data_IF_052491459724
#
_entry.id   IF_052491459724
#
_cell.length_a   1.000
_cell.length_b   1.000
_cell.length_c   1.000
_cell.angle_alpha   90.00
_cell.angle_beta   90.00
_cell.angle_gamma   90.00
#
_symmetry.space_group_name_H-M   'P 1'
#
loop_
_entity.id
_entity.type
_entity.pdbx_description
1 polymer ?
#
# COMPACT_ATOMS: atom_id res chain seq x y z
N UNK A 1 -12.77 -20.61 -28.06
CA UNK A 1 -13.83 -19.24 -28.00
C UNK A 1 -13.03 -18.14 -28.13
N UNK A 2 -12.15 -17.70 -27.24
CA UNK A 2 -11.70 -15.91 -28.05
C UNK A 2 -9.84 -16.70 -28.17
N UNK A 3 -9.51 -16.17 -29.16
CA UNK A 3 -8.34 -16.36 -29.48
C UNK A 3 -7.22 -15.34 -28.75
N UNK A 4 -7.21 -15.62 -27.73
CA UNK A 4 -6.02 -14.86 -26.34
C UNK A 4 -5.81 -15.66 -25.60
N UNK A 5 -4.60 -15.25 -25.15
CA UNK A 5 -3.82 -16.08 -24.32
C UNK A 5 -4.51 -16.01 -23.05
N UNK A 6 -4.49 -16.85 -22.07
CA UNK A 6 -4.54 -17.09 -20.69
C UNK A 6 -4.51 -16.22 -19.99
N UNK A 7 -3.38 -15.59 -19.86
CA UNK A 7 -2.75 -14.49 -19.08
C UNK A 7 -3.50 -13.05 -19.36
N UNK A 8 -4.50 -13.22 -20.26
CA UNK A 8 -4.94 -11.90 -20.88
C UNK A 8 -6.18 -11.73 -20.48
N UNK A 9 -6.74 -13.09 -19.62
CA UNK A 9 -8.62 -13.10 -19.20
C UNK A 9 -8.36 -13.33 -17.60
N UNK A 10 -8.90 -12.55 -17.23
CA UNK A 10 -9.10 -12.40 -15.87
C UNK A 10 -10.93 -12.52 -15.52
N UNK A 11 -11.08 -13.19 -14.58
CA UNK A 11 -12.26 -14.74 -14.24
C UNK A 11 -12.71 -14.12 -12.88
N UNK A 12 -13.62 -13.07 -12.10
CA UNK A 12 -14.30 -13.44 -10.94
C UNK A 12 -15.21 -13.14 -10.67
N UNK A 13 -15.84 -13.66 -8.90
CA UNK A 13 -17.02 -13.12 -8.51
C UNK A 13 -17.80 -14.04 -8.59
N UNK A 14 -17.45 -15.26 -9.18
CA UNK A 14 -18.21 -16.47 -9.60
C UNK A 14 -18.99 -16.77 -8.49
N UNK A 15 -20.67 -16.91 -8.31
CA UNK A 15 -21.42 -17.50 -7.77
C UNK A 15 -22.04 -19.18 -8.13
N UNK A 16 -21.93 -19.80 -7.47
CA UNK A 16 -22.95 -21.23 -7.89
C UNK A 16 -24.15 -20.92 -7.41
N UNK A 17 -25.47 -21.61 -7.82
CA UNK A 17 -26.76 -21.74 -7.94
C UNK A 17 -26.94 -22.94 -7.11
N UNK A 18 -27.73 -22.51 -5.89
CA UNK A 18 -27.37 -23.69 -4.74
C UNK A 18 -28.73 -25.14 -5.51
N UNK A 19 -28.15 -26.23 -5.27
CA UNK A 19 -28.79 -27.16 -6.24
C UNK A 19 -27.53 -27.57 -7.45
N UNK A 20 -26.70 -26.79 -7.62
CA UNK A 20 -25.66 -26.47 -8.74
C UNK A 20 -26.13 -26.30 -9.96
N UNK A 21 -25.42 -27.21 -11.10
CA UNK A 21 -25.72 -26.99 -12.58
C UNK A 21 -25.20 -25.74 -13.37
N UNK A 22 -25.60 -24.78 -12.57
CA UNK A 22 -24.97 -23.34 -13.33
C UNK A 22 -24.57 -22.55 -12.26
N UNK A 23 -23.69 -21.62 -12.68
CA UNK A 23 -22.93 -21.02 -12.22
C UNK A 23 -22.46 -19.49 -12.89
N UNK A 24 -22.86 -18.32 -12.15
CA UNK A 24 -22.75 -17.07 -12.59
C UNK A 24 -21.69 -16.23 -12.25
N UNK A 25 -20.75 -15.65 -13.10
CA UNK A 25 -19.57 -14.60 -12.77
C UNK A 25 -19.29 -14.14 -13.86
N UNK A 26 -17.86 -13.12 -13.74
CA UNK A 26 -17.74 -11.48 -14.63
C UNK A 26 -16.27 -12.36 -15.28
N UNK A 27 -16.01 -12.08 -16.30
CA UNK A 27 -14.44 -11.78 -17.18
C UNK A 27 -14.48 -10.79 -17.52
N UNK A 28 -13.07 -10.53 -17.48
CA UNK A 28 -12.24 -9.32 -18.15
C UNK A 28 -11.48 -9.96 -19.30
N UNK A 29 -10.94 -9.55 -20.38
CA UNK A 29 -10.88 -9.90 -21.46
C UNK A 29 -9.56 -8.81 -22.16
N UNK A 30 -8.44 -8.57 -21.62
CA UNK A 30 -7.10 -7.48 -21.88
C UNK A 30 -6.63 -7.52 -23.27
N UNK A 31 -6.27 -6.87 -24.11
CA UNK A 31 -5.46 -6.97 -25.16
C UNK A 31 -3.73 -7.21 -24.94
N UNK A 32 -3.45 -6.69 -23.78
CA UNK A 32 -2.12 -6.73 -23.31
C UNK A 32 -1.64 -7.15 -21.75
N UNK A 33 -0.85 -7.80 -21.89
CA UNK A 33 -0.72 -8.31 -20.04
C UNK A 33 -0.47 -6.86 -19.58
N UNK A 34 0.34 -5.91 -20.17
CA UNK A 34 0.37 -4.45 -19.36
C UNK A 34 -0.33 -3.47 -18.99
N UNK A 35 -1.47 -3.47 -19.87
CA UNK A 35 -2.72 -3.14 -19.18
C UNK A 35 -3.36 -3.72 -18.06
N UNK A 36 -3.31 -5.44 -18.64
CA UNK A 36 -4.08 -5.58 -17.26
C UNK A 36 -3.28 -5.72 -15.72
N UNK A 37 -1.71 -5.35 -15.80
CA UNK A 37 -1.38 -4.70 -14.74
C UNK A 37 -1.34 -3.84 -14.13
N UNK A 38 -1.74 -2.90 -15.11
CA UNK A 38 -2.17 -1.44 -14.65
C UNK A 38 -3.59 -1.12 -13.87
N UNK A 39 -4.50 -2.15 -14.50
CA UNK A 39 -6.03 -1.66 -14.21
C UNK A 39 -6.27 -2.24 -13.20
N UNK A 40 -5.87 -3.78 -12.94
CA UNK A 40 -6.42 -4.94 -12.12
C UNK A 40 -6.10 -4.20 -10.37
N UNK A 41 -7.04 -4.43 -10.02
CA UNK A 41 -6.49 -4.23 -8.42
C UNK A 41 -5.28 -5.92 -8.26
N UNK A 42 -4.76 -5.21 -7.51
CA UNK A 42 -3.30 -6.28 -7.01
C UNK A 42 -4.13 -7.58 -6.10
N UNK A 43 -5.01 -7.72 -5.46
CA UNK A 43 -4.96 -9.12 -4.77
C UNK A 43 -5.95 -10.27 -6.34
N UNK A 44 -6.17 -9.55 -7.21
CA UNK A 44 -6.62 -10.16 -8.47
C UNK A 44 -5.32 -10.79 -9.30
N UNK A 45 -4.58 -9.72 -9.23
CA UNK A 45 -3.01 -10.11 -10.18
C UNK A 45 -2.52 -11.53 -9.24
N UNK A 46 -2.20 -11.08 -7.87
CA UNK A 46 -2.04 -12.37 -6.88
C UNK A 46 -2.50 -13.30 -6.94
N UNK A 47 -4.16 -13.35 -7.07
CA UNK A 47 -4.56 -14.72 -7.26
C UNK A 47 -4.63 -15.78 -8.47
N UNK A 48 -4.50 -15.00 -9.42
CA UNK A 48 -4.45 -15.46 -10.92
C UNK A 48 -2.84 -15.79 -11.02
N UNK A 49 -2.00 -15.21 -10.73
CA UNK A 49 -0.29 -14.92 -10.81
C UNK A 49 0.05 -16.16 -9.51
N UNK A 50 -0.75 -16.33 -8.40
CA UNK A 50 0.03 -17.31 -7.40
C UNK A 50 0.33 -18.46 -8.11
N UNK A 51 0.88 -18.97 -7.24
CA UNK A 51 1.79 -20.13 -7.42
C UNK A 51 1.06 -21.28 -6.49
N UNK A 52 0.10 -21.51 -6.24
CA UNK A 52 -1.14 -22.75 -5.63
C UNK A 52 -1.43 -23.52 -6.83
N UNK A 53 -0.95 -22.99 -7.83
CA UNK A 53 -1.05 -24.45 -9.06
C UNK A 53 -0.09 -24.79 -9.50
N UNK A 54 1.01 -23.83 -9.63
CA UNK A 54 2.78 -24.37 -10.01
C UNK A 54 3.12 -25.60 -8.96
N UNK A 55 2.48 -25.63 -7.34
CA UNK A 55 3.19 -26.48 -6.77
C UNK A 55 3.05 -27.93 -6.88
N UNK A 56 2.04 -28.61 -8.06
CA UNK A 56 1.85 -29.77 -8.71
C UNK A 56 3.08 -30.03 -10.05
N UNK A 57 4.23 -29.06 -9.79
CA UNK A 57 5.05 -29.53 -10.99
C UNK A 57 6.69 -29.36 -10.54
N UNK A 58 7.41 -29.47 -11.27
CA UNK A 58 8.77 -29.79 -10.75
C UNK A 58 9.14 -28.10 -9.62
N UNK A 59 10.15 -27.82 -9.14
CA UNK A 59 10.18 -26.80 -7.92
C UNK A 59 10.66 -25.47 -9.36
N UNK A 60 9.64 -24.58 -9.30
CA UNK A 60 9.59 -23.26 -10.32
C UNK A 60 11.04 -22.82 -9.51
N UNK A 61 11.51 -22.57 -10.93
CA UNK A 61 13.31 -22.13 -11.01
C UNK A 61 13.17 -20.64 -10.22
N UNK A 62 14.13 -20.27 -9.62
CA UNK A 62 14.34 -19.44 -9.22
C UNK A 62 14.42 -17.68 -9.75
N UNK A 63 13.60 -17.56 -11.46
CA UNK A 63 13.44 -17.03 -12.39
C UNK A 63 11.89 -16.39 -11.36
N UNK A 64 11.10 -17.47 -11.23
CA UNK A 64 9.40 -16.87 -11.30
C UNK A 64 9.19 -15.94 -9.65
N UNK A 65 10.08 -15.94 -8.71
CA UNK A 65 10.36 -15.04 -7.89
C UNK A 65 11.22 -13.21 -8.26
N UNK A 66 11.95 -13.62 -9.10
CA UNK A 66 12.18 -12.62 -9.41
C UNK A 66 11.34 -11.67 -10.44
N UNK A 67 10.79 -12.63 -11.16
CA UNK A 67 9.51 -11.70 -12.21
C UNK A 67 8.87 -10.92 -11.54
N UNK A 68 8.13 -11.48 -10.23
CA UNK A 68 7.19 -10.85 -9.74
C UNK A 68 8.19 -9.57 -8.65
N UNK A 69 9.47 -9.84 -8.14
CA UNK A 69 9.68 -8.99 -7.71
C UNK A 69 9.74 -7.17 -8.61
N UNK A 70 10.37 -7.89 -9.94
CA UNK A 70 10.50 -7.14 -10.99
C UNK A 70 9.39 -6.32 -11.42
N UNK A 71 7.83 -6.87 -11.45
CA UNK A 71 7.06 -6.41 -11.77
C UNK A 71 6.03 -5.51 -9.94
N UNK A 72 6.76 -5.46 -9.35
CA UNK A 72 6.36 -4.48 -8.27
C UNK A 72 5.10 -5.30 -7.65
N UNK A 73 4.75 -6.64 -7.86
CA UNK A 73 3.75 -7.35 -7.38
C UNK A 73 3.51 -7.82 -6.19
N UNK A 74 4.85 -8.07 -5.93
CA UNK A 74 5.58 -8.56 -4.12
C UNK A 74 5.54 -7.17 -3.19
N UNK A 75 4.41 -6.77 -2.49
CA UNK A 75 4.63 -6.07 -1.86
C UNK A 75 5.21 -6.85 -0.47
N UNK A 76 5.97 -6.27 0.01
CA UNK A 76 6.76 -6.40 1.59
C UNK A 76 5.44 -6.41 2.25
N UNK A 77 5.06 -7.71 3.00
CA UNK A 77 3.52 -7.51 4.25
C UNK A 77 3.55 -6.46 5.21
N UNK A 78 2.63 -5.81 4.58
CA UNK A 78 1.66 -4.46 5.68
C UNK A 78 1.82 -5.13 6.71
N UNK A 79 2.38 -4.48 7.62
CA UNK A 79 2.90 -4.38 8.96
C UNK A 79 0.97 -3.96 9.72
N UNK A 80 1.39 -4.77 10.31
CA UNK A 80 -0.74 -5.17 11.14
C UNK A 80 -1.00 -3.73 11.18
N UNK A 81 -2.53 -3.17 11.32
CA UNK A 81 -3.24 -1.66 11.07
C UNK A 81 -3.12 -1.44 12.63
N UNK A 82 -3.01 -2.20 13.47
CA UNK A 82 -2.41 -2.05 15.12
C UNK A 82 -0.90 -1.39 15.08
N UNK A 83 -0.07 -1.91 14.37
CA UNK A 83 1.21 -1.34 14.71
C UNK A 83 1.63 -0.44 14.05
N UNK A 84 1.09 -0.13 12.74
CA UNK A 84 0.73 1.25 11.87
C UNK A 84 0.37 2.29 12.85
N UNK A 85 -0.92 1.92 12.91
CA UNK A 85 -1.64 3.01 14.09
C UNK A 85 -0.57 4.12 15.60
N UNK A 86 -0.06 2.49 16.27
CA UNK A 86 0.51 2.69 17.09
C UNK A 86 2.10 3.31 16.78
N UNK A 87 2.68 3.17 15.49
CA UNK A 87 3.45 4.15 15.39
C UNK A 87 3.21 5.36 14.96
N UNK A 88 2.16 5.63 14.14
CA UNK A 88 1.58 6.92 14.34
C UNK A 88 1.33 7.80 15.07
N UNK A 89 0.73 7.34 16.52
CA UNK A 89 0.56 7.65 17.56
C UNK A 89 1.87 8.15 18.39
N UNK A 90 2.59 7.63 18.62
CA UNK A 90 4.01 8.10 18.90
C UNK A 90 4.17 8.90 18.07
N UNK A 91 4.61 8.90 16.91
CA UNK A 91 5.19 10.19 15.71
C UNK A 91 4.32 11.69 16.38
N UNK A 92 3.13 11.45 16.07
CA UNK A 92 2.23 12.01 17.21
C UNK A 92 2.72 12.99 18.43
N UNK A 93 2.92 12.26 19.12
CA UNK A 93 3.56 12.70 20.81
C UNK A 93 4.77 13.33 20.42
N UNK A 94 6.28 12.88 19.71
CA UNK A 94 7.08 13.58 19.13
C UNK A 94 6.97 14.71 19.02
N UNK A 95 6.07 15.02 17.83
CA UNK A 95 5.86 16.06 17.19
C UNK A 95 5.14 17.47 17.97
N UNK A 96 4.63 17.12 19.25
CA UNK A 96 3.88 17.82 19.69
C UNK A 96 4.80 18.28 20.95
N UNK A 97 5.53 17.25 21.36
CA UNK A 97 6.48 17.94 22.05
C UNK A 97 7.26 18.77 21.41
N UNK A 98 7.88 18.76 20.40
CA UNK A 98 8.70 19.90 19.35
C UNK A 98 8.24 20.95 19.14
N UNK A 99 6.61 20.68 18.50
CA UNK A 99 6.14 21.95 18.46
C UNK A 99 5.80 22.78 20.08
N UNK A 100 5.52 22.39 20.88
CA UNK A 100 5.13 23.31 22.53
C UNK A 100 6.95 23.74 22.56
N UNK A 101 8.17 23.13 22.24
CA UNK A 101 9.39 23.74 22.34
C UNK A 101 9.93 24.68 21.36
N UNK A 102 9.60 24.75 19.99
CA UNK A 102 9.75 25.58 19.36
C UNK A 102 8.64 26.95 19.81
N UNK A 103 7.07 26.80 20.15
CA UNK A 103 6.87 28.22 20.77
C UNK A 103 6.88 28.38 22.05
N UNK A 104 7.65 27.68 22.31
CA UNK A 104 8.45 28.13 24.01
C UNK A 104 9.40 29.11 23.54
N UNK A 105 10.23 28.66 22.65
CA UNK A 105 11.50 29.59 22.32
C UNK A 105 10.86 30.83 21.48
N UNK A 106 10.33 30.68 20.65
CA UNK A 106 9.30 31.85 19.89
C UNK A 106 8.97 32.94 20.94
N UNK A 107 8.44 32.47 22.11
CA UNK A 107 8.25 33.20 23.07
C UNK A 107 8.91 34.12 23.79
N UNK A 108 10.04 32.94 24.18
CA UNK A 108 11.12 33.61 25.14
C UNK A 108 11.92 34.69 24.10
N UNK A 109 11.97 34.78 22.72
CA UNK A 109 12.60 35.54 22.29
C UNK A 109 12.30 37.15 21.93
N UNK A 110 10.88 37.28 21.90
CA UNK A 110 9.71 38.41 22.38
C UNK A 110 10.02 39.02 23.28
N UNK A 111 10.27 38.14 25.00
CA UNK A 111 10.27 38.55 25.72
C UNK A 111 11.57 39.29 26.32
N UNK A 112 12.87 38.76 25.51
CA UNK A 112 14.43 39.17 25.56
C UNK A 112 14.41 40.70 25.28
N UNK A 113 13.19 40.71 23.83
CA UNK A 113 13.03 42.55 23.57
C UNK A 113 12.67 43.18 24.26
N UNK A 114 11.97 42.50 25.08
CA UNK A 114 10.55 43.82 25.67
C UNK A 114 11.42 44.36 27.30
N UNK A 115 12.56 43.48 27.41
CA UNK A 115 13.65 43.79 28.86
C UNK A 115 14.73 44.84 28.39
N UNK A 116 15.16 44.72 27.31
CA UNK A 116 16.51 45.49 26.96
C UNK A 116 15.28 47.24 26.44
N UNK A 117 14.23 47.78 26.20
CA UNK A 117 13.69 48.84 25.95
C UNK A 117 13.40 49.36 27.34
N UNK A 118 12.96 48.96 28.60
CA UNK A 118 13.14 49.19 29.47
C UNK A 118 13.85 49.76 30.36
N UNK A 119 15.13 49.40 30.35
CA UNK A 119 16.46 50.09 30.58
C UNK A 119 17.02 51.50 29.70
N UNK A 120 16.23 51.62 28.64
CA UNK A 120 16.89 52.73 28.26
C UNK A 120 15.99 54.31 28.30
N UNK A 121 14.94 54.02 28.79
CA UNK A 121 13.52 54.84 28.84
C UNK A 121 13.88 55.51 30.92
N UNK A 122 14.92 54.71 31.05
CA UNK A 122 14.62 55.08 32.97
C UNK A 122 16.86 55.67 33.10
N UNK A 123 17.30 56.79 32.26
CA UNK A 123 18.08 57.17 32.27
C UNK A 123 18.32 58.69 31.71
#
# INVERSE_FOLDING_TARGET
MYKVDKEHVFVFGFKTHFGGGQSTGFGLIYDSTDAANKFEPKHRLVRSTSPRNALRGPPADLADIRVLQKHGLNQAPKTSRKQRKERKNREKKVRGANKGTFWLNVRRGHSAFRHHLTFVLCA
#
